data_IF_227784955368
#
_entry.id   IF_227784955368
#
_cell.length_a   1.000
_cell.length_b   1.000
_cell.length_c   1.000
_cell.angle_alpha   90.00
_cell.angle_beta   90.00
_cell.angle_gamma   90.00
#
_symmetry.space_group_name_H-M   'P 1'
#
loop_
_entity.id
_entity.type
_entity.pdbx_description
1 polymer ?
#
# COMPACT_ATOMS: atom_id res chain seq x y z
N UNK A 1 -25.55 -67.87 95.00
CA UNK A 1 -24.12 -67.07 94.83
C UNK A 1 -23.23 -67.83 93.95
N UNK A 2 -23.04 -69.04 93.49
CA UNK A 2 -21.70 -69.18 92.29
C UNK A 2 -22.48 -68.96 91.02
N UNK A 3 -23.29 -68.57 90.36
CA UNK A 3 -23.64 -67.63 88.97
C UNK A 3 -23.74 -66.02 89.30
N UNK A 4 -23.31 -65.95 90.39
CA UNK A 4 -23.48 -63.81 90.56
C UNK A 4 -21.47 -64.14 90.22
N UNK A 5 -20.84 -64.76 90.45
CA UNK A 5 -19.72 -64.52 90.47
C UNK A 5 -19.10 -64.99 89.12
N UNK A 6 -19.75 -65.74 88.30
CA UNK A 6 -19.70 -65.93 86.88
C UNK A 6 -20.37 -64.88 86.31
N UNK A 7 -21.35 -64.06 86.75
CA UNK A 7 -22.04 -62.97 85.33
C UNK A 7 -20.64 -61.64 85.85
N UNK A 8 -20.11 -61.88 86.85
CA UNK A 8 -19.01 -59.92 87.30
C UNK A 8 -17.75 -60.91 86.37
N UNK A 9 -17.13 -61.93 86.60
CA UNK A 9 -15.69 -62.40 85.53
C UNK A 9 -15.93 -61.90 83.86
N UNK A 10 -17.23 -62.00 83.56
CA UNK A 10 -17.75 -62.30 82.04
C UNK A 10 -17.10 -60.92 81.57
N UNK A 11 -17.87 -60.35 82.26
CA UNK A 11 -17.65 -58.77 82.44
C UNK A 11 -16.79 -58.26 82.17
N UNK A 12 -15.89 -58.47 83.09
CA UNK A 12 -14.39 -57.80 83.12
C UNK A 12 -13.35 -58.19 81.86
N UNK A 13 -13.76 -59.34 81.50
CA UNK A 13 -13.24 -59.31 79.75
C UNK A 13 -13.54 -58.82 78.22
N UNK A 14 -14.98 -58.23 78.99
CA UNK A 14 -15.91 -57.13 77.74
C UNK A 14 -14.68 -55.67 77.56
N UNK A 15 -14.18 -55.29 79.19
CA UNK A 15 -13.83 -54.71 79.01
C UNK A 15 -12.16 -53.92 78.33
N UNK A 16 -11.60 -55.07 78.47
CA UNK A 16 -10.01 -54.84 78.06
C UNK A 16 -9.62 -55.03 76.60
N UNK A 17 -10.59 -55.27 75.97
CA UNK A 17 -11.06 -55.12 74.21
C UNK A 17 -10.41 -53.61 73.36
N UNK A 18 -11.08 -52.48 74.14
CA UNK A 18 -11.25 -51.28 74.03
C UNK A 18 -10.03 -50.41 73.67
N UNK A 19 -8.64 -50.76 74.22
CA UNK A 19 -7.54 -50.18 74.76
C UNK A 19 -6.34 -50.42 73.64
N UNK A 20 -6.86 -50.78 71.82
CA UNK A 20 -5.71 -50.78 71.05
C UNK A 20 -6.33 -49.85 69.47
N UNK A 21 -6.36 -48.45 69.60
CA UNK A 21 -5.92 -47.94 68.45
C UNK A 21 -5.11 -47.80 67.39
N UNK A 22 -4.27 -48.01 66.68
CA UNK A 22 -2.84 -47.73 65.88
C UNK A 22 -3.42 -46.35 65.55
N UNK A 23 -2.56 -46.02 65.83
CA UNK A 23 -1.50 -43.93 64.79
C UNK A 23 -1.91 -44.21 63.80
N UNK A 24 -2.68 -43.62 62.92
CA UNK A 24 -2.73 -43.35 61.39
C UNK A 24 -1.35 -42.46 61.39
N UNK A 25 -0.49 -43.11 60.45
CA UNK A 25 0.54 -42.41 60.16
C UNK A 25 0.10 -41.38 58.61
N UNK A 26 0.84 -40.15 58.83
CA UNK A 26 0.57 -38.78 58.25
C UNK A 26 1.55 -39.07 56.70
N UNK A 27 0.76 -38.91 55.83
CA UNK A 27 1.68 -39.26 54.34
C UNK A 27 2.47 -37.98 54.29
N UNK A 28 3.68 -37.92 54.39
CA UNK A 28 4.60 -36.41 54.00
C UNK A 28 4.21 -36.22 52.28
N UNK A 29 4.03 -35.09 52.28
CA UNK A 29 3.88 -34.19 50.87
C UNK A 29 4.82 -34.08 50.67
N UNK A 30 4.89 -34.64 48.98
CA UNK A 30 5.95 -33.93 48.32
C UNK A 30 6.01 -32.82 47.97
N UNK A 31 6.61 -31.78 48.01
CA UNK A 31 6.36 -30.66 47.08
C UNK A 31 6.74 -30.20 45.53
N UNK A 32 5.68 -30.25 44.72
CA UNK A 32 5.66 -30.65 43.21
C UNK A 32 5.51 -28.73 42.83
N UNK A 33 6.76 -28.72 41.84
CA UNK A 33 6.77 -27.32 41.38
C UNK A 33 5.66 -27.08 40.56
N UNK A 34 4.74 -26.49 40.65
CA UNK A 34 3.85 -25.92 39.90
C UNK A 34 4.02 -24.47 39.29
N UNK A 35 4.39 -24.79 38.22
CA UNK A 35 4.52 -23.03 37.24
C UNK A 35 3.20 -22.65 36.55
N UNK A 36 2.76 -21.60 37.09
CA UNK A 36 1.33 -21.03 36.84
C UNK A 36 1.69 -20.57 35.19
N UNK A 37 0.83 -21.12 35.11
CA UNK A 37 0.34 -20.69 33.56
C UNK A 37 0.44 -19.31 32.97
N UNK A 38 1.41 -18.81 32.59
CA UNK A 38 1.36 -17.14 32.04
C UNK A 38 0.26 -16.89 30.98
N UNK A 39 -1.07 -17.07 30.91
CA UNK A 39 -1.39 -16.57 29.50
C UNK A 39 -0.92 -15.62 29.01
N UNK A 40 0.30 -15.49 27.82
CA UNK A 40 0.83 -14.80 27.22
C UNK A 40 -0.24 -14.25 26.12
N UNK A 41 -0.58 -13.46 25.99
CA UNK A 41 -1.58 -12.56 24.71
C UNK A 41 -0.61 -12.73 23.46
N UNK A 42 -0.08 -14.07 23.15
CA UNK A 42 0.19 -14.41 21.53
C UNK A 42 -0.13 -13.13 20.45
N UNK A 43 0.08 -12.07 20.25
CA UNK A 43 -0.56 -11.29 19.02
C UNK A 43 -0.30 -12.26 18.09
N UNK A 44 -1.23 -13.10 17.34
CA UNK A 44 -0.48 -13.82 16.13
C UNK A 44 -0.50 -12.90 15.21
N UNK A 45 1.17 -12.92 15.14
CA UNK A 45 1.64 -11.76 13.67
C UNK A 45 1.54 -12.52 12.83
N UNK A 46 0.84 -12.29 11.96
CA UNK A 46 0.65 -12.76 10.43
C UNK A 46 1.29 -11.85 9.20
N UNK A 47 2.76 -12.96 9.13
CA UNK A 47 4.10 -12.36 8.71
C UNK A 47 3.71 -12.57 6.69
N UNK A 48 3.36 -12.05 6.27
CA UNK A 48 3.17 -11.51 4.85
C UNK A 48 4.08 -10.73 4.02
N UNK A 49 4.43 -11.60 2.45
CA UNK A 49 5.24 -11.01 1.80
C UNK A 49 4.73 -9.88 0.58
N UNK A 50 5.13 -9.02 0.49
CA UNK A 50 4.44 -8.20 -0.29
C UNK A 50 5.40 -8.04 -1.62
N UNK A 51 4.92 -7.17 -3.17
CA UNK A 51 6.43 -6.62 -3.63
C UNK A 51 5.66 -5.57 -4.24
N UNK A 52 6.60 -4.57 -3.94
CA UNK A 52 6.12 -3.40 -4.22
C UNK A 52 6.42 -2.96 -5.56
N UNK A 53 5.44 -2.13 -6.43
CA UNK A 53 4.82 -2.03 -7.36
C UNK A 53 5.21 -0.74 -8.12
N UNK A 54 6.13 -0.03 -9.06
CA UNK A 54 5.27 1.25 -9.70
C UNK A 54 4.24 1.57 -9.66
N UNK A 55 3.46 2.95 -9.41
CA UNK A 55 2.39 2.99 -9.59
C UNK A 55 1.33 3.53 -10.91
N UNK A 56 2.49 3.95 -11.87
CA UNK A 56 2.95 4.54 -13.15
C UNK A 56 4.01 3.80 -13.73
N UNK A 57 3.99 3.14 -15.44
CA UNK A 57 5.17 2.91 -15.88
C UNK A 57 4.25 4.14 -17.21
N UNK A 58 5.40 4.28 -18.20
CA UNK A 58 5.30 5.02 -19.45
C UNK A 58 6.60 4.48 -19.96
N UNK A 59 6.16 4.13 -21.57
CA UNK A 59 7.32 3.90 -22.76
C UNK A 59 6.89 4.61 -23.41
N UNK A 60 7.83 5.09 -23.51
CA UNK A 60 7.84 6.74 -24.89
C UNK A 60 8.49 6.25 -26.15
N UNK A 61 7.49 6.54 -26.96
CA UNK A 61 8.32 6.53 -28.46
C UNK A 61 7.95 7.80 -29.17
N UNK A 62 8.89 7.50 -30.22
CA UNK A 62 8.37 9.23 -31.78
C UNK A 62 7.29 8.32 -32.26
N UNK A 63 6.74 9.28 -32.65
CA UNK A 63 5.18 9.56 -33.60
C UNK A 63 5.55 9.21 -34.64
N UNK A 64 6.68 9.90 -35.09
CA UNK A 64 7.57 9.99 -36.43
C UNK A 64 8.54 9.25 -36.88
N UNK A 65 9.64 9.15 -38.30
CA UNK A 65 10.56 8.59 -37.96
C UNK A 65 11.55 10.06 -38.50
N UNK A 66 12.36 10.14 -37.33
CA UNK A 66 13.40 11.32 -37.45
C UNK A 66 14.39 10.86 -36.75
N UNK A 67 15.70 11.76 -37.31
CA UNK A 67 17.41 11.45 -36.46
C UNK A 67 16.93 12.34 -35.55
N UNK A 68 17.75 12.07 -34.38
CA UNK A 68 17.69 12.46 -33.07
C UNK A 68 19.09 14.08 -33.41
N UNK A 69 18.33 14.80 -33.13
CA UNK A 69 19.10 15.71 -32.56
C UNK A 69 19.82 16.26 -31.58
N UNK A 70 19.37 15.76 -30.57
CA UNK A 70 19.21 16.49 -28.87
C UNK A 70 19.14 15.62 -28.11
N UNK A 71 19.62 14.82 -26.75
CA UNK A 71 19.20 14.16 -25.84
C UNK A 71 19.36 14.96 -24.68
N UNK A 72 18.67 15.37 -23.98
CA UNK A 72 18.72 16.47 -22.73
C UNK A 72 18.70 15.61 -21.37
N UNK A 73 19.03 14.53 -21.45
CA UNK A 73 18.49 13.50 -19.66
C UNK A 73 19.45 12.65 -20.22
N UNK A 74 19.80 11.65 -18.77
CA UNK A 74 20.34 10.85 -18.44
C UNK A 74 19.85 9.75 -17.75
N UNK A 75 20.24 8.63 -17.77
CA UNK A 75 19.46 7.52 -17.61
C UNK A 75 19.90 7.59 -16.06
N UNK A 76 18.60 7.70 -15.27
CA UNK A 76 18.18 7.46 -13.33
C UNK A 76 18.14 9.18 -13.12
N UNK A 77 17.94 10.05 -14.23
CA UNK A 77 17.43 11.32 -13.92
C UNK A 77 16.02 11.72 -13.59
N UNK A 78 15.65 12.32 -12.72
CA UNK A 78 14.19 13.21 -12.50
C UNK A 78 13.82 13.29 -13.22
N UNK A 79 12.11 13.43 -13.61
CA UNK A 79 12.24 13.98 -15.17
C UNK A 79 10.23 14.16 -14.29
N UNK A 80 9.68 15.67 -15.25
CA UNK A 80 8.46 15.91 -14.77
C UNK A 80 7.20 15.90 -15.76
N UNK A 81 6.07 15.93 -15.97
CA UNK A 81 5.52 15.84 -16.88
C UNK A 81 5.73 16.89 -18.22
N UNK A 82 5.95 16.80 -19.41
CA UNK A 82 6.19 17.91 -20.06
C UNK A 82 7.34 18.06 -20.32
N UNK A 83 8.66 17.44 -19.73
CA UNK A 83 10.02 17.90 -19.83
C UNK A 83 10.05 17.79 -21.08
N UNK A 84 11.11 17.86 -22.38
CA UNK A 84 11.45 18.02 -23.27
C UNK A 84 12.67 16.93 -23.29
N UNK A 85 12.12 15.33 -23.13
CA UNK A 85 13.63 14.17 -23.06
C UNK A 85 14.37 14.43 -24.02
N UNK A 86 14.04 14.12 -25.66
CA UNK A 86 14.75 13.94 -26.63
C UNK A 86 14.15 15.17 -27.73
N UNK A 87 14.92 15.57 -28.38
CA UNK A 87 14.94 16.49 -29.40
C UNK A 87 14.84 15.77 -30.71
N UNK A 88 13.89 15.45 -31.63
CA UNK A 88 14.31 15.45 -33.13
C UNK A 88 14.52 16.25 -34.25
N UNK A 89 15.36 16.08 -35.32
CA UNK A 89 15.37 16.75 -36.60
C UNK A 89 14.83 16.63 -37.45
N UNK A 90 13.62 17.78 -37.42
CA UNK A 90 12.18 18.01 -38.23
C UNK A 90 12.10 18.97 -38.58
N UNK A 91 13.57 19.18 -39.88
CA UNK A 91 13.78 20.72 -41.23
C UNK A 91 11.97 20.35 -42.01
N UNK A 92 11.43 19.43 -42.19
CA UNK A 92 10.35 19.38 -43.19
C UNK A 92 9.79 19.67 -42.50
N UNK A 93 9.10 19.16 -41.47
CA UNK A 93 7.82 20.08 -40.87
C UNK A 93 8.17 21.32 -40.29
N UNK A 94 9.07 21.83 -40.30
CA UNK A 94 9.21 23.24 -40.03
C UNK A 94 9.26 23.90 -41.10
N UNK A 95 9.56 23.48 -42.37
CA UNK A 95 9.30 24.12 -43.89
C UNK A 95 7.97 24.18 -43.95
N UNK A 96 7.73 22.75 -43.74
CA UNK A 96 5.92 22.48 -44.02
C UNK A 96 5.04 23.86 -42.96
N UNK A 97 4.94 24.12 -42.20
CA UNK A 97 4.51 25.33 -41.20
C UNK A 97 4.69 26.67 -41.59
N UNK A 98 6.35 26.97 -42.22
CA UNK A 98 6.16 27.94 -42.42
C UNK A 98 5.54 28.29 -43.95
N UNK A 99 5.56 27.57 -44.82
CA UNK A 99 4.88 27.51 -46.21
C UNK A 99 3.26 28.02 -46.23
N UNK A 100 2.97 26.96 -44.84
CA UNK A 100 1.40 27.31 -44.69
C UNK A 100 0.86 29.10 -44.31
N UNK A 101 2.25 29.48 -43.28
CA UNK A 101 1.78 30.67 -43.04
C UNK A 101 2.08 31.58 -43.53
N UNK A 102 2.70 31.89 -44.77
CA UNK A 102 3.36 32.32 -45.92
C UNK A 102 2.12 32.68 -46.59
N UNK A 103 1.36 31.01 -47.19
CA UNK A 103 0.62 30.97 -47.94
C UNK A 103 -1.10 31.49 -47.26
N UNK A 104 -1.18 31.67 -45.67
CA UNK A 104 -2.33 32.30 -45.11
C UNK A 104 -2.14 34.05 -44.88
N UNK A 105 -0.78 34.39 -44.96
CA UNK A 105 -0.80 35.78 -44.88
C UNK A 105 -0.77 36.24 -46.41
N UNK A 106 -0.36 35.63 -47.00
CA UNK A 106 -0.45 36.10 -48.60
C UNK A 106 -1.86 36.83 -48.94
N UNK A 107 -3.10 35.23 -48.55
CA UNK A 107 -4.64 35.83 -48.47
C UNK A 107 -4.89 36.60 -47.87
N UNK A 108 -4.53 36.96 -46.60
CA UNK A 108 -5.09 38.21 -45.18
C UNK A 108 -5.11 39.30 -46.04
N UNK A 109 -3.52 39.57 -46.56
CA UNK A 109 -2.93 40.48 -47.12
C UNK A 109 -3.92 40.74 -48.64
N UNK A 110 -4.18 39.70 -49.85
CA UNK A 110 -4.93 40.49 -50.71
C UNK A 110 -6.41 40.88 -50.05
N UNK A 111 -7.48 39.86 -49.01
CA UNK A 111 -8.37 40.13 -48.75
C UNK A 111 -8.83 41.74 -47.85
N UNK A 112 -7.11 42.21 -47.51
CA UNK A 112 -7.40 43.76 -46.67
C UNK A 112 -7.00 44.58 -47.77
N UNK A 113 -6.23 44.57 -48.73
CA UNK A 113 -6.18 45.24 -49.98
C UNK A 113 -7.27 45.74 -50.72
N UNK A 114 -8.31 44.63 -51.27
CA UNK A 114 -9.61 44.43 -51.77
C UNK A 114 -10.73 45.32 -50.61
N UNK A 115 -10.60 45.14 -49.44
CA UNK A 115 -11.39 45.96 -48.14
C UNK A 115 -11.21 47.31 -48.40
N UNK A 116 -9.58 47.49 -48.53
CA UNK A 116 -9.20 49.04 -48.20
C UNK A 116 -9.95 50.02 -49.83
N UNK A 117 -9.16 48.82 -50.88
CA UNK A 117 -9.38 49.25 -52.49
C UNK A 117 -11.06 49.68 -52.41
N UNK A 118 -12.18 48.67 -51.98
CA UNK A 118 -13.62 48.74 -51.90
C UNK A 118 -14.00 50.43 -50.98
N UNK A 119 -13.34 50.46 -49.93
CA UNK A 119 -13.56 50.95 -48.88
C UNK A 119 -13.77 52.78 -49.68
N UNK A 120 -12.22 52.55 -50.53
CA UNK A 120 -11.75 54.20 -50.88
C UNK A 120 -12.78 54.14 -51.85
N UNK A 121 -13.09 53.72 -52.82
CA UNK A 121 -13.90 53.74 -54.17
C UNK A 121 -15.39 54.48 -53.57
N UNK A 122 -15.86 53.70 -52.44
CA UNK A 122 -16.96 54.22 -51.95
C UNK A 122 -17.24 55.96 -51.11
N UNK A 123 -15.98 56.28 -51.18
CA UNK A 123 -15.92 57.47 -50.67
C UNK A 123 -15.45 58.46 -51.71
N UNK A 124 -15.51 58.25 -52.79
CA UNK A 124 -15.12 59.26 -54.21
C UNK A 124 -16.13 59.50 -54.85
N UNK A 125 -17.39 58.83 -54.37
CA UNK A 125 -18.65 59.17 -55.47
C UNK A 125 -18.80 60.92 -54.98
N UNK A 126 -18.60 61.35 -56.06
CA UNK A 126 -19.32 62.91 -55.93
C UNK A 126 -20.54 62.66 -55.85
N UNK A 127 -20.67 63.52 -54.74
CA UNK A 127 -22.67 63.61 -54.27
C UNK A 127 -22.92 64.75 -55.08
N UNK A 128 -23.69 64.80 -55.97
CA UNK A 128 -23.71 66.19 -57.04
C UNK A 128 -25.03 66.58 -56.07
#
# INVERSE_FOLDING_TARGET
>A
MKKLIASILLLTIFLTACATQPAASIPTVTPISTTEAVTSSSSDAVIASAKVTPAQVSELSFLISALVKEINVNAGDLVQAGDVLITLNTPDLEFAVIAAENDYNARALAAELQKRIGSNMLTQIPVK
#
